data_IF_954736379792
#
_entry.id   IF_954736379792
#
_cell.length_a   1.000
_cell.length_b   1.000
_cell.length_c   1.000
_cell.angle_alpha   90.00
_cell.angle_beta   90.00
_cell.angle_gamma   90.00
#
_symmetry.space_group_name_H-M   'P 1'
#
loop_
_entity.id
_entity.type
_entity.pdbx_description
1 polymer ?
#
# COMPACT_ATOMS: atom_id res chain seq x y z
N UNK A 1 10.22 -8.38 12.47
CA UNK A 1 9.70 -7.11 11.76
C UNK A 1 10.48 -6.05 12.55
N UNK A 2 11.18 -5.03 11.32
CA UNK A 2 12.42 -3.97 11.63
C UNK A 2 10.91 -2.89 12.24
N UNK A 3 11.15 -2.41 12.84
CA UNK A 3 10.40 -1.58 14.13
C UNK A 3 10.12 -0.20 13.05
N UNK A 4 9.14 0.12 12.42
CA UNK A 4 8.60 1.53 11.38
C UNK A 4 8.83 2.56 12.56
N UNK A 5 10.43 3.26 12.12
CA UNK A 5 10.76 4.36 12.82
C UNK A 5 9.94 5.37 12.21
N UNK A 6 9.13 5.72 11.30
CA UNK A 6 8.47 6.43 10.61
C UNK A 6 7.07 6.83 11.66
N UNK A 7 6.55 5.69 11.72
CA UNK A 7 5.13 5.74 12.77
C UNK A 7 5.50 6.54 13.93
N UNK A 8 6.30 6.59 14.64
CA UNK A 8 7.34 6.96 16.41
C UNK A 8 7.34 8.44 15.84
N UNK A 9 7.88 8.56 14.63
CA UNK A 9 8.85 10.03 14.08
C UNK A 9 7.38 10.87 13.92
N UNK A 10 6.47 10.48 13.25
CA UNK A 10 4.66 10.88 13.10
C UNK A 10 4.33 11.42 14.37
N UNK A 11 4.14 10.16 15.63
CA UNK A 11 4.09 10.10 16.65
C UNK A 11 4.23 11.39 17.23
N UNK A 12 5.38 11.09 17.40
CA UNK A 12 6.17 12.35 18.02
C UNK A 12 6.34 14.20 17.53
N UNK A 13 6.36 14.00 16.19
CA UNK A 13 6.36 15.32 15.67
C UNK A 13 4.56 16.31 15.52
N UNK A 14 3.93 15.31 15.85
CA UNK A 14 2.40 15.81 15.62
C UNK A 14 1.98 15.56 17.19
N UNK A 15 2.82 15.34 18.49
CA UNK A 15 2.37 14.67 19.57
C UNK A 15 0.95 13.76 19.29
N UNK A 16 0.84 13.21 18.28
CA UNK A 16 -0.54 11.96 17.79
C UNK A 16 -0.43 11.05 19.14
N UNK A 17 -1.30 10.85 19.68
CA UNK A 17 -1.92 9.10 20.08
C UNK A 17 -1.83 8.34 18.88
N UNK A 18 -1.30 6.84 19.97
CA UNK A 18 -1.41 5.60 19.04
C UNK A 18 -2.62 5.41 18.41
N UNK A 19 -3.36 4.99 17.47
CA UNK A 19 -4.26 3.76 17.39
C UNK A 19 -4.16 2.14 17.26
N UNK A 20 -4.80 1.37 17.78
CA UNK A 20 -4.37 0.24 17.30
C UNK A 20 -4.67 -0.58 15.95
N UNK A 21 -3.65 -1.34 15.67
CA UNK A 21 -3.47 -1.77 14.22
C UNK A 21 -5.13 -2.66 14.40
N UNK A 22 -5.96 -2.49 13.17
CA UNK A 22 -7.07 -3.53 13.31
C UNK A 22 -6.65 -4.88 12.47
N UNK A 23 -7.05 -5.87 12.28
CA UNK A 23 -7.13 -7.31 12.04
C UNK A 23 -7.45 -6.94 10.55
N UNK A 24 -6.36 -7.63 9.42
CA UNK A 24 -6.06 -8.23 8.14
C UNK A 24 -7.26 -8.75 7.81
N UNK A 25 -7.53 -9.78 8.59
CA UNK A 25 -9.05 -10.87 7.99
C UNK A 25 -9.94 -10.42 8.23
N UNK A 26 -10.77 -9.92 8.31
CA UNK A 26 -12.25 -9.33 8.58
C UNK A 26 -13.78 -10.35 8.13
N UNK A 27 -14.47 -10.60 8.52
CA UNK A 27 -15.58 -11.44 8.91
C UNK A 27 -16.97 -10.82 7.94
N UNK A 28 -16.67 -9.31 7.52
CA UNK A 28 -17.64 -8.90 7.35
C UNK A 28 -17.69 -8.56 5.55
N UNK A 29 -18.45 -7.90 4.88
CA UNK A 29 -18.28 -7.47 3.36
C UNK A 29 -17.24 -7.53 2.67
N UNK A 30 -16.46 -6.91 3.15
CA UNK A 30 -14.89 -6.94 2.78
C UNK A 30 -14.27 -7.86 3.67
N UNK A 31 -13.28 -8.80 2.95
CA UNK A 31 -12.65 -9.74 3.66
C UNK A 31 -11.39 -9.50 4.14
N UNK A 32 -10.83 -8.48 3.98
CA UNK A 32 -9.75 -8.20 4.25
C UNK A 32 -9.77 -6.44 4.41
N UNK A 33 -9.20 -6.09 5.64
CA UNK A 33 -8.62 -4.58 5.69
C UNK A 33 -7.87 -3.72 4.61
N UNK A 34 -8.45 -2.92 3.89
CA UNK A 34 -7.96 -2.89 2.81
C UNK A 34 -7.30 -1.23 3.02
N UNK A 35 -7.58 -0.66 4.13
CA UNK A 35 -7.27 1.09 4.34
C UNK A 35 -7.44 0.88 5.88
N UNK A 36 -6.32 1.84 6.04
CA UNK A 36 -6.45 2.57 7.93
C UNK A 36 -7.60 2.90 8.49
N UNK A 37 -8.24 4.01 7.44
CA UNK A 37 -9.68 4.56 7.88
C UNK A 37 -10.98 3.51 8.22
N UNK A 38 -11.02 2.26 7.39
CA UNK A 38 -11.73 1.51 7.22
C UNK A 38 -12.64 1.20 9.03
N UNK A 39 -11.95 1.02 10.02
CA UNK A 39 -12.39 1.09 11.17
C UNK A 39 -12.51 2.10 11.99
N UNK A 40 -12.26 3.65 11.81
CA UNK A 40 -11.95 4.54 12.51
C UNK A 40 -13.70 5.50 12.18
N UNK A 41 -13.69 4.81 11.27
CA UNK A 41 -15.46 5.77 10.75
C UNK A 41 -16.10 6.64 12.07
N UNK A 42 -16.35 5.93 12.93
CA UNK A 42 -17.38 6.14 14.19
C UNK A 42 -16.38 7.87 14.74
N UNK A 43 -15.60 7.24 15.15
CA UNK A 43 -14.55 9.00 15.04
C UNK A 43 -15.00 10.05 14.31
N UNK A 44 -15.25 9.85 13.59
CA UNK A 44 -15.12 11.26 12.42
C UNK A 44 -16.61 11.53 12.70
N UNK A 45 -17.40 10.60 12.86
CA UNK A 45 -18.97 11.22 13.49
C UNK A 45 -18.59 12.02 14.47
N UNK A 46 -18.00 11.11 16.20
CA UNK A 46 -17.97 11.66 16.94
C UNK A 46 -17.11 12.70 17.43
N UNK A 47 -16.39 13.48 16.37
CA UNK A 47 -15.29 14.40 15.96
C UNK A 47 -14.30 14.55 17.55
N UNK A 48 -14.22 13.13 17.41
CA UNK A 48 -13.42 13.18 18.52
C UNK A 48 -11.65 13.94 18.81
N UNK A 49 -11.42 14.42 19.49
CA UNK A 49 -10.49 15.52 19.92
C UNK A 49 -9.34 14.55 19.44
N UNK A 50 -8.27 15.64 19.52
CA UNK A 50 -6.65 15.21 18.50
C UNK A 50 -6.48 14.78 17.61
N UNK A 51 -4.69 14.18 17.42
CA UNK A 51 -4.21 13.52 16.43
C UNK A 51 -3.75 12.36 16.67
N UNK A 52 -4.14 11.70 15.77
CA UNK A 52 -3.87 10.18 15.85
C UNK A 52 -3.04 9.77 14.65
N UNK A 53 -1.82 8.71 15.10
CA UNK A 53 -1.02 7.93 13.99
C UNK A 53 -1.69 6.52 14.17
N UNK A 54 -1.86 5.81 13.00
CA UNK A 54 -2.24 4.39 12.96
C UNK A 54 -1.25 3.75 11.84
N UNK A 55 -0.77 2.54 11.91
CA UNK A 55 0.30 1.95 11.30
C UNK A 55 -1.19 0.32 11.10
N UNK A 56 -0.89 -0.35 9.84
CA UNK A 56 -2.10 -0.68 9.62
C UNK A 56 -2.09 -1.45 8.43
N UNK A 57 -2.02 -2.73 8.26
CA UNK A 57 -1.53 -4.09 7.42
C UNK A 57 -2.72 -3.92 6.66
N UNK A 58 -2.52 -3.72 5.07
CA UNK A 58 -3.57 -3.51 4.16
C UNK A 58 -3.75 -4.70 3.36
N UNK A 59 -4.27 -5.28 2.87
CA UNK A 59 -4.55 -6.26 1.73
C UNK A 59 -5.41 -5.60 0.70
N UNK A 60 -4.70 -5.26 -0.64
CA UNK A 60 -5.38 -4.89 -1.90
C UNK A 60 -5.59 -6.00 -3.41
N UNK A 61 -5.82 -5.74 -3.92
CA UNK A 61 -5.59 -6.50 -5.20
C UNK A 61 -4.33 -7.14 -5.53
N UNK A 62 -4.57 -8.51 -5.90
CA UNK A 62 -3.47 -9.33 -6.38
C UNK A 62 -3.33 -8.62 -8.30
N UNK A 63 -2.42 -8.68 -8.69
CA UNK A 63 -2.15 -8.11 -9.81
C UNK A 63 -1.63 -9.30 -11.13
N UNK A 64 -2.35 -9.38 -12.08
CA UNK A 64 -1.24 -10.32 -13.34
C UNK A 64 0.42 -9.89 -13.27
N UNK A 65 1.38 -11.08 -13.39
CA UNK A 65 2.48 -10.49 -13.81
C UNK A 65 3.13 -9.50 -14.75
N UNK A 66 1.86 -9.01 -15.46
CA UNK A 66 2.08 -8.18 -16.13
C UNK A 66 1.84 -6.47 -15.85
N UNK A 67 1.37 -6.31 -15.34
CA UNK A 67 0.52 -5.31 -14.10
C UNK A 67 1.20 -4.80 -12.86
N UNK A 68 2.34 -5.38 -12.68
CA UNK A 68 2.78 -5.56 -10.94
C UNK A 68 3.39 -3.79 -11.19
N UNK A 69 2.77 -2.90 -9.98
CA UNK A 69 3.38 -1.67 -10.07
C UNK A 69 4.73 -1.28 -9.60
N UNK A 70 5.35 -1.40 -10.11
CA UNK A 70 6.84 -0.67 -9.18
C UNK A 70 6.80 0.23 -7.74
N UNK A 71 5.83 1.03 -7.53
CA UNK A 71 5.57 1.39 -6.66
C UNK A 71 4.71 0.96 -5.65
N UNK A 72 4.26 -0.19 -5.38
CA UNK A 72 2.98 -0.68 -4.57
C UNK A 72 2.84 -2.56 -4.85
N UNK A 73 2.67 -2.79 -3.53
CA UNK A 73 2.66 -3.86 -3.31
C UNK A 73 1.43 -4.70 -2.64
N UNK A 74 0.23 -5.79 -3.33
CA UNK A 74 -0.97 -6.13 -2.47
C UNK A 74 -1.18 -5.95 -1.81
N UNK A 75 0.09 -6.38 -0.51
CA UNK A 75 -0.17 -6.43 0.90
C UNK A 75 1.09 -5.14 1.84
N UNK A 76 0.93 -4.30 2.25
CA UNK A 76 1.75 -3.14 2.96
C UNK A 76 1.01 -3.05 4.06
N UNK A 77 1.73 -2.52 4.88
CA UNK A 77 2.19 -1.47 5.57
C UNK A 77 1.75 0.05 5.49
N UNK A 78 0.89 0.52 5.89
CA UNK A 78 0.48 2.43 5.76
C UNK A 78 0.51 2.77 7.13
N UNK A 79 1.06 3.64 6.89
CA UNK A 79 0.88 4.73 8.01
C UNK A 79 -0.27 5.88 8.17
N UNK A 80 -1.55 5.90 8.64
CA UNK A 80 -2.09 7.29 8.72
C UNK A 80 -1.72 8.13 9.89
N UNK A 81 -2.26 9.27 9.40
CA UNK A 81 -2.45 10.26 10.81
C UNK A 81 -3.75 10.60 10.63
N UNK A 82 -4.45 11.03 11.16
CA UNK A 82 -5.92 11.25 11.61
C UNK A 82 -6.01 12.66 12.55
N UNK A 83 -6.95 13.21 11.78
CA UNK A 83 -7.93 14.64 12.50
C UNK A 83 -9.12 13.98 12.55
N UNK A 84 -10.02 14.03 13.40
CA UNK A 84 -11.10 13.54 13.83
C UNK A 84 -11.84 14.60 13.84
N UNK A 85 -11.57 15.70 14.54
CA UNK A 85 -11.71 16.83 14.94
C UNK A 85 -11.43 17.95 13.13
N UNK A 86 -12.27 19.08 13.56
CA UNK A 86 -11.70 20.31 12.16
C UNK A 86 -10.80 20.98 12.16
N UNK A 87 -9.64 20.48 12.10
CA UNK A 87 -8.19 21.51 11.99
C UNK A 87 -7.33 21.87 11.11
N UNK A 88 -6.80 22.64 11.25
CA UNK A 88 -5.73 23.72 10.14
C UNK A 88 -5.13 22.94 9.10
N UNK A 89 -5.67 21.85 8.19
CA UNK A 89 -4.93 21.27 7.27
C UNK A 89 -3.81 21.41 6.92
N UNK A 90 -3.75 23.07 6.30
CA UNK A 90 -2.50 23.18 5.53
C UNK A 90 -1.54 23.21 6.90
N UNK A 91 -1.79 23.73 8.03
CA UNK A 91 -0.87 23.72 9.11
C UNK A 91 -0.16 22.20 9.22
N UNK A 92 -0.82 21.43 9.00
CA UNK A 92 -0.39 19.97 9.18
C UNK A 92 0.29 19.47 8.15
N UNK A 93 -0.24 19.48 7.18
CA UNK A 93 0.40 19.26 5.66
C UNK A 93 1.82 20.04 5.68
N UNK A 94 1.69 21.04 6.19
CA UNK A 94 3.15 22.03 6.15
C UNK A 94 4.10 21.34 7.03
N UNK A 95 3.24 20.82 8.26
CA UNK A 95 4.48 20.25 9.19
C UNK A 95 4.90 18.75 8.64
N UNK A 96 4.02 18.10 8.45
CA UNK A 96 4.32 16.78 7.70
C UNK A 96 6.04 17.25 6.52
N UNK A 97 5.80 18.07 5.46
CA UNK A 97 6.38 18.51 5.14
C UNK A 97 7.85 18.98 5.51
N UNK A 98 7.62 19.88 6.36
CA UNK A 98 8.95 20.50 6.93
C UNK A 98 9.56 19.70 7.91
N UNK A 99 8.86 18.57 8.87
CA UNK A 99 9.49 18.29 10.00
C UNK A 99 9.52 16.82 9.82
N UNK A 100 9.08 15.88 9.04
CA UNK A 100 8.81 14.64 8.89
C UNK A 100 9.66 14.28 7.22
N UNK A 101 8.90 14.97 6.24
CA UNK A 101 9.25 14.34 4.75
C UNK A 101 10.81 14.93 4.59
N UNK A 102 11.31 16.38 4.65
CA UNK A 102 12.47 16.79 5.24
C UNK A 102 13.73 16.24 5.65
N UNK A 103 13.68 14.97 6.80
CA UNK A 103 14.67 14.75 6.85
C UNK A 103 15.34 13.57 5.66
N UNK A 104 14.22 13.37 4.62
CA UNK A 104 14.85 12.42 3.76
C UNK A 104 14.82 12.48 2.83
N UNK A 105 14.23 13.70 2.32
CA UNK A 105 13.95 14.19 0.68
C UNK A 105 14.30 15.95 0.87
N UNK A 106 14.99 16.54 0.36
CA UNK A 106 14.85 18.08 -0.16
C UNK A 106 13.40 18.20 -0.59
N UNK A 107 12.88 19.86 -0.37
CA UNK A 107 12.15 20.75 -0.58
C UNK A 107 11.89 20.99 -2.05
N UNK A 108 13.12 21.04 -2.85
CA UNK A 108 12.99 20.86 -4.00
C UNK A 108 12.18 20.12 -4.94
N UNK A 109 12.06 19.27 -4.30
CA UNK A 109 11.89 17.56 -5.21
C UNK A 109 10.14 17.58 -4.60
N UNK A 110 9.84 18.34 -3.77
CA UNK A 110 8.19 18.11 -2.88
C UNK A 110 7.60 18.78 -3.88
N UNK A 111 6.46 18.19 -4.31
CA UNK A 111 5.37 18.65 -5.40
C UNK A 111 4.12 17.98 -4.20
N UNK A 112 3.10 19.37 -4.26
CA UNK A 112 1.34 19.06 -3.75
C UNK A 112 0.94 19.50 -4.80
N UNK A 113 -0.33 18.26 -4.96
CA UNK A 113 -1.17 18.06 -6.10
C UNK A 113 -2.94 18.65 -5.24
N UNK A 114 -3.85 19.40 -5.63
CA UNK A 114 -4.52 19.41 -4.61
C UNK A 114 -5.66 20.28 -5.94
N UNK A 115 -6.93 20.19 -5.20
CA UNK A 115 -8.06 20.68 -5.16
C UNK A 115 -8.05 22.57 -5.72
N UNK A 116 -8.45 23.08 -6.67
CA UNK A 116 -8.27 24.31 -7.08
C UNK A 116 -8.88 24.80 -5.96
N UNK A 117 -9.68 24.28 -4.88
CA UNK A 117 -10.78 25.06 -3.86
C UNK A 117 -10.40 25.07 -2.46
N UNK A 118 -8.79 24.92 -2.61
CA UNK A 118 -8.51 24.92 -0.95
C UNK A 118 -7.43 25.91 -0.66
N UNK A 119 -7.88 27.00 0.20
CA UNK A 119 -7.61 28.06 0.54
C UNK A 119 -6.91 28.34 1.58
N UNK A 120 -6.28 27.10 2.58
CA UNK A 120 -5.01 27.57 3.49
C UNK A 120 -3.59 27.15 2.64
N UNK A 121 -3.69 26.67 1.12
CA UNK A 121 -2.13 26.25 0.59
C UNK A 121 -1.35 27.55 0.26
N UNK A 122 -1.93 28.94 0.53
CA UNK A 122 -1.26 29.99 0.73
C UNK A 122 0.25 29.83 1.51
N UNK A 123 0.32 28.86 2.68
CA UNK A 123 0.92 28.36 4.07
C UNK A 123 2.44 27.40 3.16
N UNK A 124 1.54 26.82 2.32
CA UNK A 124 2.20 26.04 1.23
C UNK A 124 3.23 26.90 0.31
N UNK A 125 3.14 27.68 -0.13
CA UNK A 125 3.78 28.08 -1.15
C UNK A 125 5.25 28.45 -0.48
N UNK A 126 5.12 28.83 1.06
CA UNK A 126 6.47 29.09 2.02
C UNK A 126 7.68 27.93 1.86
N UNK A 127 7.00 27.01 1.68
CA UNK A 127 7.43 25.73 2.01
C UNK A 127 7.85 24.65 0.57
N UNK A 128 6.88 25.17 -0.54
CA UNK A 128 7.60 24.45 -1.86
C UNK A 128 6.82 25.76 -2.90
N UNK A 129 7.36 25.59 -3.88
CA UNK A 129 6.95 26.24 -5.37
C UNK A 129 6.40 25.43 -6.08
N UNK A 130 6.08 23.96 -5.62
CA UNK A 130 5.28 23.18 -6.69
C UNK A 130 4.12 23.00 -5.84
N UNK A 131 2.99 23.56 -6.43
CA UNK A 131 1.54 23.51 -6.11
C UNK A 131 1.20 23.03 -7.34
N UNK A 132 0.30 22.19 -7.52
CA UNK A 132 -0.64 21.91 -8.81
C UNK A 132 -1.69 21.57 -8.75
N UNK A 133 -2.59 22.76 -8.67
CA UNK A 133 -3.85 23.15 -8.54
C UNK A 133 -4.85 22.35 -9.65
N UNK A 134 -5.61 20.88 -9.16
CA UNK A 134 -6.51 20.83 -10.50
C UNK A 134 -7.93 20.39 -10.52
N UNK A 135 -8.71 20.01 -11.08
CA UNK A 135 -10.26 19.83 -11.08
C UNK A 135 -10.29 19.03 -10.27
N UNK A 136 -11.18 19.86 -8.98
CA UNK A 136 -11.51 18.85 -7.77
C UNK A 136 -12.16 17.10 -8.30
N UNK A 137 -12.92 16.82 -9.30
CA UNK A 137 -13.75 16.11 -9.62
C UNK A 137 -12.54 15.16 -9.65
N UNK A 138 -11.15 14.85 -10.37
CA UNK A 138 -10.14 14.13 -10.21
C UNK A 138 -9.56 14.09 -9.35
N UNK A 139 -10.03 14.31 -8.19
CA UNK A 139 -9.34 14.14 -6.29
C UNK A 139 -10.72 13.96 -5.35
N UNK A 140 -11.84 14.06 -5.99
CA UNK A 140 -12.87 13.41 -5.18
C UNK A 140 -12.34 11.83 -4.86
N UNK A 141 -13.06 11.39 -3.82
CA UNK A 141 -12.76 10.35 -2.98
C UNK A 141 -14.37 9.72 -2.63
N UNK A 142 -14.91 8.76 -2.67
CA UNK A 142 -15.68 7.99 -2.01
C UNK A 142 -15.34 7.55 -0.52
N UNK A 143 -16.18 7.98 0.29
CA UNK A 143 -15.85 7.48 1.66
C UNK A 143 -17.20 7.06 2.57
N UNK A 144 -17.55 6.30 2.90
CA UNK A 144 -19.03 6.01 3.67
C UNK A 144 -18.90 6.76 4.79
N UNK A 145 -18.95 8.31 5.02
CA UNK A 145 -19.64 9.30 5.43
C UNK A 145 -20.30 10.15 4.87
N UNK A 146 -20.95 11.36 5.55
CA UNK A 146 -22.01 12.20 4.82
C UNK A 146 -20.68 13.61 3.82
N UNK A 147 -21.35 13.87 2.89
CA UNK A 147 -20.51 15.19 2.16
C UNK A 147 -19.46 14.95 1.28
N UNK A 148 -18.89 15.70 0.98
CA UNK A 148 -17.82 15.98 -0.43
C UNK A 148 -16.49 15.46 0.38
N UNK A 149 -15.39 14.96 -0.37
CA UNK A 149 -14.28 14.06 0.08
C UNK A 149 -12.83 14.26 -0.65
N UNK A 150 -11.97 15.14 -0.39
CA UNK A 150 -11.11 15.73 -1.95
C UNK A 150 -9.76 14.95 -1.07
N UNK A 151 -8.69 14.36 -2.07
CA UNK A 151 -7.59 14.16 -1.41
C UNK A 151 -6.66 15.29 -1.62
N UNK A 152 -5.70 15.48 -1.38
CA UNK A 152 -4.25 16.53 -1.16
C UNK A 152 -3.14 15.42 -1.45
N UNK A 153 -2.49 15.39 -2.01
CA UNK A 153 -0.88 14.35 -2.52
C UNK A 153 0.08 14.98 -2.35
N UNK A 154 0.64 14.32 -1.37
CA UNK A 154 2.49 14.81 -1.41
C UNK A 154 2.74 13.85 -2.31
N UNK A 155 3.83 14.54 -3.21
CA UNK A 155 4.26 13.77 -4.09
C UNK A 155 6.05 14.39 -4.22
N UNK A 156 6.75 13.13 -4.17
CA UNK A 156 8.27 13.56 -4.86
C UNK A 156 8.72 13.23 -6.22
N UNK A 157 9.88 14.52 -6.84
CA UNK A 157 9.78 14.09 -7.89
C UNK A 157 11.02 12.86 -7.91
N UNK A 158 10.82 12.01 -9.24
CA UNK A 158 11.63 10.72 -8.82
C UNK A 158 11.84 10.53 -10.02
N UNK A 159 12.82 10.31 -10.88
CA UNK A 159 13.61 10.23 -12.43
C UNK A 159 12.66 10.91 -13.07
N UNK A 160 11.76 10.62 -14.32
CA UNK A 160 10.80 11.17 -14.88
C UNK A 160 9.65 11.38 -14.63
N UNK A 161 8.80 11.59 -13.27
CA UNK A 161 7.98 11.01 -13.03
C UNK A 161 7.47 11.65 -11.57
N UNK A 162 6.48 11.73 -10.62
CA UNK A 162 6.00 11.98 -9.23
C UNK A 162 5.65 10.68 -8.84
N UNK A 163 6.24 10.72 -7.76
CA UNK A 163 5.94 9.26 -6.78
C UNK A 163 4.96 9.66 -5.53
N UNK A 164 3.72 9.25 -5.47
CA UNK A 164 3.05 10.42 -4.32
C UNK A 164 3.84 9.09 -2.87
N UNK A 165 3.99 10.03 -2.24
CA UNK A 165 4.23 9.29 -1.05
C UNK A 165 3.15 9.56 0.43
N UNK A 166 2.28 10.59 0.15
CA UNK A 166 0.99 10.79 1.58
C UNK A 166 -0.13 11.21 0.28
N UNK A 167 -0.93 10.90 0.72
CA UNK A 167 -2.38 11.51 0.50
C UNK A 167 -3.00 11.66 1.87
N UNK A 168 -3.35 13.21 1.87
CA UNK A 168 -4.13 13.61 2.98
C UNK A 168 -6.01 13.83 2.14
N UNK A 169 -6.64 13.14 3.13
CA UNK A 169 -7.93 13.21 2.61
C UNK A 169 -8.62 14.00 3.29
N UNK A 170 -9.24 15.42 2.80
CA UNK A 170 -10.17 16.02 3.54
C UNK A 170 -11.43 15.92 3.60
N UNK A 171 -12.00 15.30 4.76
CA UNK A 171 -13.60 14.58 5.29
C UNK A 171 -14.24 15.70 5.35
N UNK A 172 -15.50 15.63 4.74
CA UNK A 172 -16.56 16.61 4.46
C UNK A 172 -16.51 17.54 4.69
N UNK A 173 -15.35 18.11 3.51
CA UNK A 173 -14.87 19.38 2.77
C UNK A 173 -15.88 20.19 2.34
N UNK A 174 -15.82 21.48 3.26
CA UNK A 174 -17.12 22.52 2.50
C UNK A 174 -16.34 23.27 2.41
N UNK A 175 -15.16 23.94 1.83
CA UNK A 175 -14.54 24.96 1.53
C UNK A 175 -13.73 25.63 2.63
N UNK A 176 -12.81 26.36 2.84
CA UNK A 176 -12.17 27.33 3.65
C UNK A 176 -11.10 26.65 3.96
N UNK A 177 -10.07 26.69 5.77
CA UNK A 177 -9.19 26.38 5.98
C UNK A 177 -9.12 25.44 7.42
N UNK A 178 -10.31 24.57 7.68
CA UNK A 178 -10.29 23.47 8.41
C UNK A 178 -11.01 22.25 7.59
N UNK A 179 -10.68 21.66 8.33
CA UNK A 179 -11.40 19.96 8.07
C UNK A 179 -10.85 18.71 8.68
N UNK A 180 -11.73 17.64 9.12
CA UNK A 180 -11.16 16.48 9.09
C UNK A 180 -10.69 16.07 8.29
N UNK A 181 -9.81 15.18 8.99
CA UNK A 181 -8.65 14.72 7.70
C UNK A 181 -8.40 13.17 8.26
N UNK A 182 -8.21 12.47 6.95
CA UNK A 182 -7.23 10.88 6.99
C UNK A 182 -6.44 11.17 6.08
N UNK A 183 -5.01 10.61 6.89
CA UNK A 183 -3.75 10.66 5.82
C UNK A 183 -3.57 9.04 5.29
N UNK A 184 -2.76 8.93 4.35
CA UNK A 184 -2.26 7.84 4.09
C UNK A 184 -0.82 7.93 3.45
N UNK A 185 0.33 7.86 4.62
CA UNK A 185 1.38 7.78 4.10
C UNK A 185 2.21 6.03 3.72
N UNK A 186 3.26 6.04 2.78
CA UNK A 186 3.84 5.08 1.79
C UNK A 186 5.08 4.74 2.27
N UNK A 187 5.20 4.07 3.42
CA UNK A 187 7.11 4.02 3.94
C UNK A 187 8.08 3.29 2.71
N UNK A 188 7.14 2.29 2.26
CA UNK A 188 8.56 1.56 1.33
C UNK A 188 8.75 2.17 0.01
N UNK A 189 7.24 3.50 -0.52
CA UNK A 189 7.54 4.59 -1.80
C UNK A 189 8.97 5.19 -1.37
N UNK A 190 9.20 5.64 0.54
CA UNK A 190 9.59 6.67 0.67
C UNK A 190 11.40 5.95 0.87
N UNK A 191 11.23 4.72 1.37
CA UNK A 191 12.55 4.07 0.97
C UNK A 191 13.18 4.05 -0.20
N UNK A 192 12.26 3.52 -1.24
CA UNK A 192 12.69 3.76 -2.72
C UNK A 192 13.43 4.59 -2.86
N UNK A 193 12.81 5.81 -2.55
CA UNK A 193 13.30 7.29 -3.13
C UNK A 193 14.58 7.89 -2.38
N UNK A 194 14.90 7.35 -1.55
CA UNK A 194 16.30 7.58 -0.22
C UNK A 194 17.12 6.65 -0.81
N UNK A 195 16.72 5.35 -1.32
CA UNK A 195 17.42 4.26 -1.70
C UNK A 195 17.65 4.23 -3.35
N UNK A 196 17.43 5.55 -3.85
CA UNK A 196 17.50 5.85 -5.40
C UNK A 196 17.10 4.29 -5.91
N UNK A 197 16.49 3.68 -5.48
CA UNK A 197 15.66 2.14 -6.26
C UNK A 197 14.92 2.31 -7.57
N UNK A 198 15.00 1.78 -8.58
CA UNK A 198 14.03 1.84 -9.54
C UNK A 198 12.67 1.14 -9.28
N UNK A 199 12.35 0.60 -8.09
CA UNK A 199 11.35 -0.07 -7.59
C UNK A 199 11.20 0.02 -6.38
N UNK A 200 9.84 -0.10 -5.44
CA UNK A 200 10.14 -0.83 -3.96
C UNK A 200 10.76 -2.38 -4.21
N UNK A 201 10.82 -2.79 -4.87
CA UNK A 201 11.29 -4.20 -4.98
C UNK A 201 12.82 -4.10 -5.05
N UNK A 202 13.16 -3.51 -5.28
CA UNK A 202 14.67 -3.53 -5.31
C UNK A 202 15.27 -2.83 -4.28
N UNK A 203 14.61 -1.96 -3.41
CA UNK A 203 14.44 -1.29 -2.04
C UNK A 203 15.62 -2.33 -1.23
N UNK A 204 16.22 -2.00 -0.81
CA UNK A 204 17.21 -2.82 1.09
C UNK A 204 16.02 -3.69 1.41
N UNK A 205 14.83 -3.59 2.04
CA UNK A 205 13.81 -4.17 2.11
C UNK A 205 13.61 -5.46 1.42
N UNK A 206 14.00 -5.89 -0.09
CA UNK A 206 13.04 -7.05 -0.56
C UNK A 206 14.89 -7.49 -1.61
N UNK A 207 16.20 -6.45 -1.77
CA UNK A 207 17.07 -6.79 -2.55
C UNK A 207 17.67 -8.22 -2.55
N UNK A 208 17.59 -8.70 -1.34
CA UNK A 208 18.21 -9.78 -1.25
C UNK A 208 17.77 -10.94 -2.24
N UNK A 209 16.18 -10.90 -1.80
CA UNK A 209 15.43 -11.74 -2.65
C UNK A 209 14.70 -11.20 -3.99
N UNK A 210 15.36 -10.03 -4.44
CA UNK A 210 14.92 -9.81 -5.37
C UNK A 210 16.24 -10.14 -6.43
N UNK A 211 17.18 -10.29 -6.05
CA UNK A 211 18.48 -10.46 -6.91
C UNK A 211 18.75 -12.05 -6.94
N UNK A 212 18.26 -12.58 -5.94
CA UNK A 212 18.14 -14.15 -6.03
C UNK A 212 16.93 -14.78 -7.45
N UNK A 213 15.51 -13.90 -7.12
CA UNK A 213 14.64 -14.47 -8.41
C UNK A 213 14.59 -13.42 -9.84
N UNK A 214 15.39 -12.58 -9.71
CA UNK A 214 16.09 -12.02 -11.15
C UNK A 214 16.79 -13.08 -11.61
N UNK A 215 17.73 -13.67 -10.92
CA UNK A 215 19.02 -14.75 -11.61
C UNK A 215 18.03 -15.81 -11.83
N UNK A 216 16.75 -16.25 -11.48
CA UNK A 216 16.11 -17.57 -11.74
C UNK A 216 15.18 -17.26 -12.72
N UNK A 217 14.93 -15.91 -12.90
CA UNK A 217 13.91 -15.93 -13.99
C UNK A 217 14.44 -14.78 -14.58
N UNK A 218 15.39 -14.16 -14.98
CA UNK A 218 15.73 -13.72 -16.04
C UNK A 218 15.03 -12.43 -16.45
N UNK A 219 14.58 -11.94 -15.87
CA UNK A 219 13.02 -10.73 -16.08
C UNK A 219 12.95 -9.95 -14.24
N UNK A 220 13.37 -8.29 -14.72
CA UNK A 220 12.68 -7.69 -13.60
C UNK A 220 11.30 -7.76 -13.51
N UNK A 221 10.52 -7.44 -14.33
CA UNK A 221 9.02 -7.83 -13.90
C UNK A 221 8.32 -8.93 -14.09
N UNK A 222 9.02 -9.89 -13.53
CA UNK A 222 8.59 -11.66 -13.00
C UNK A 222 9.46 -11.62 -11.64
N UNK A 223 10.58 -11.10 -11.39
CA UNK A 223 11.18 -10.72 -9.87
C UNK A 223 10.67 -10.07 -9.36
N UNK A 224 9.49 -8.74 -9.78
CA UNK A 224 8.71 -8.30 -8.86
C UNK A 224 7.48 -8.57 -8.83
N UNK A 225 7.13 -9.40 -9.84
CA UNK A 225 5.77 -10.01 -9.47
C UNK A 225 5.87 -11.17 -8.66
N UNK A 226 6.83 -12.46 -8.44
CA UNK A 226 6.77 -13.10 -7.42
C UNK A 226 7.50 -12.47 -5.95
N UNK A 227 8.04 -11.26 -5.77
CA UNK A 227 8.21 -10.35 -4.54
C UNK A 227 7.08 -10.01 -4.06
N UNK A 228 5.85 -9.53 -5.10
CA UNK A 228 4.74 -9.12 -4.27
C UNK A 228 3.74 -9.95 -4.34
N UNK A 229 3.44 -11.03 -4.87
CA UNK A 229 2.78 -12.38 -4.39
C UNK A 229 3.38 -12.93 -3.18
N UNK A 230 5.06 -13.66 -2.97
CA UNK A 230 5.39 -13.91 -1.76
C UNK A 230 5.11 -13.11 -0.36
N UNK A 231 5.21 -11.97 -0.42
CA UNK A 231 4.85 -11.20 0.90
C UNK A 231 3.11 -10.91 0.73
N UNK A 232 2.21 -11.15 -0.11
CA UNK A 232 1.01 -11.20 -0.11
C UNK A 232 0.56 -12.84 0.71
N UNK A 233 1.50 -13.75 0.37
CA UNK A 233 1.57 -14.91 1.31
C UNK A 233 1.98 -15.03 2.33
N UNK A 234 3.22 -14.06 2.55
CA UNK A 234 3.84 -13.90 4.03
C UNK A 234 2.42 -13.24 5.05
N UNK A 235 1.84 -12.60 4.66
CA UNK A 235 0.99 -11.78 5.45
C UNK A 235 -0.28 -12.31 5.73
N UNK A 236 -0.93 -13.17 4.73
CA UNK A 236 -2.27 -13.73 4.49
C UNK A 236 -2.15 -14.84 5.10
N UNK A 237 -0.97 -16.25 5.02
CA UNK A 237 -0.97 -17.39 5.06
C UNK A 237 -1.18 -17.51 6.91
N UNK A 238 -0.35 -16.80 7.84
CA UNK A 238 -0.35 -16.99 9.21
C UNK A 238 -1.70 -16.37 9.92
N UNK A 239 -2.31 -15.48 9.15
CA UNK A 239 -3.76 -15.15 10.02
C UNK A 239 -4.59 -16.45 8.93
N UNK A 240 -4.74 -17.33 7.71
CA UNK A 240 -5.56 -17.91 7.41
C UNK A 240 -5.43 -19.08 7.51
N UNK A 241 -4.16 -19.85 7.90
CA UNK A 241 -3.63 -21.12 8.00
C UNK A 241 -4.04 -22.02 6.79
N UNK A 242 -4.87 -22.01 6.30
CA UNK A 242 -5.38 -22.92 5.35
C UNK A 242 -5.37 -22.07 3.76
N UNK A 243 -5.46 -23.35 2.38
CA UNK A 243 -5.91 -22.83 1.29
C UNK A 243 -7.32 -23.97 1.48
N UNK A 244 -8.28 -22.99 0.33
CA UNK A 244 -9.51 -23.39 0.42
C UNK A 244 -10.16 -23.31 -1.01
N UNK A 245 -11.56 -23.54 -1.02
CA UNK A 245 -12.70 -22.78 -1.98
C UNK A 245 -13.15 -21.82 -1.73
N UNK A 246 -13.39 -21.31 -0.47
CA UNK A 246 -14.50 -19.97 0.01
C UNK A 246 -13.38 -19.19 0.59
N UNK A 247 -14.04 -17.64 0.48
CA UNK A 247 -13.87 -16.50 1.57
C UNK A 247 -12.10 -16.28 1.33
N UNK A 248 -11.31 -15.99 2.62
CA UNK A 248 -10.12 -15.69 2.68
C UNK A 248 -9.12 -17.02 2.22
N UNK A 249 -9.96 -18.11 2.52
CA UNK A 249 -8.74 -19.68 1.78
C UNK A 249 -8.47 -19.12 0.26
N UNK A 250 -9.82 -18.78 -0.52
CA UNK A 250 -9.68 -18.89 -1.48
C UNK A 250 -9.00 -17.69 -2.21
N UNK A 251 -8.54 -16.83 -1.47
CA UNK A 251 -8.14 -15.19 -1.53
C UNK A 251 -6.57 -16.38 -1.91
N UNK A 252 -6.38 -16.68 -0.80
CA UNK A 252 -4.75 -17.61 -0.54
C UNK A 252 -4.57 -18.54 -1.64
N UNK A 253 -5.71 -19.00 -2.02
CA UNK A 253 -5.19 -19.84 -3.14
C UNK A 253 -4.98 -19.14 -4.25
N UNK A 254 -5.77 -18.52 -4.79
CA UNK A 254 -5.64 -17.23 -5.53
C UNK A 254 -4.12 -16.95 -6.11
N UNK A 255 -3.43 -16.31 -4.57
CA UNK A 255 -2.22 -15.86 -5.04
C UNK A 255 -1.26 -16.55 -4.81
N UNK A 256 -1.48 -18.00 -4.50
CA UNK A 256 -0.53 -19.18 -4.82
C UNK A 256 -0.71 -19.78 -6.32
N UNK A 257 -1.91 -19.77 -6.81
CA UNK A 257 -2.18 -20.01 -8.19
C UNK A 257 -1.71 -19.37 -9.30
N UNK A 258 -1.42 -17.93 -9.05
CA UNK A 258 -0.83 -17.12 -9.91
C UNK A 258 0.93 -16.90 -9.82
N UNK A 259 1.70 -17.66 -8.62
CA UNK A 259 2.90 -18.10 -8.74
C UNK A 259 2.96 -19.17 -9.55
N UNK A 260 2.27 -20.45 -9.40
CA UNK A 260 2.08 -21.60 -9.71
C UNK A 260 2.06 -20.96 -11.25
N UNK A 261 1.19 -20.13 -11.83
CA UNK A 261 0.82 -19.88 -13.63
C UNK A 261 1.93 -19.66 -14.15
N UNK A 262 2.95 -18.32 -13.58
CA UNK A 262 3.73 -18.23 -14.04
C UNK A 262 5.47 -18.76 -13.74
N UNK A 263 5.09 -19.45 -12.86
CA UNK A 263 5.65 -20.60 -13.08
C UNK A 263 6.28 -21.69 -14.23
N UNK A 264 5.09 -22.18 -14.17
CA UNK A 264 4.87 -23.14 -15.47
C UNK A 264 5.25 -22.57 -16.88
N UNK A 265 4.62 -20.98 -17.41
CA UNK A 265 4.61 -20.24 -18.16
C UNK A 265 5.96 -20.08 -18.56
N UNK A 266 6.91 -19.80 -17.75
CA UNK A 266 8.36 -19.39 -17.76
C UNK A 266 9.48 -20.71 -17.49
N UNK A 267 8.60 -21.98 -17.28
CA UNK A 267 9.45 -22.79 -17.19
C UNK A 267 10.39 -22.74 -15.83
N UNK A 268 10.13 -22.34 -15.04
CA UNK A 268 10.92 -21.89 -13.79
C UNK A 268 10.03 -22.87 -12.24
N UNK A 269 11.43 -23.79 -11.69
CA UNK A 269 11.11 -24.40 -10.85
C UNK A 269 10.17 -24.13 -9.92
N UNK A 270 8.44 -24.12 -9.07
CA UNK A 270 8.28 -23.71 -8.22
C UNK A 270 9.01 -23.96 -6.63
N UNK A 271 9.69 -25.05 -6.61
CA UNK A 271 10.37 -25.43 -5.74
C UNK A 271 11.17 -24.43 -5.23
N UNK A 272 12.09 -23.79 -6.11
CA UNK A 272 13.16 -22.40 -5.87
C UNK A 272 12.80 -21.35 -5.50
N UNK A 273 11.21 -20.78 -6.52
CA UNK A 273 10.63 -19.50 -5.99
C UNK A 273 10.09 -20.23 -4.13
N UNK A 274 9.34 -20.67 -3.71
CA UNK A 274 9.76 -21.37 -2.20
C UNK A 274 10.67 -22.01 -1.46
N UNK A 275 11.60 -21.42 -1.47
CA UNK A 275 13.20 -21.28 -0.79
C UNK A 275 13.39 -20.12 0.36
N UNK A 276 12.05 -19.27 -0.18
CA UNK A 276 11.96 -17.95 0.85
C UNK A 276 11.13 -18.28 1.87
N UNK A 277 10.17 -18.96 1.70
CA UNK A 277 8.97 -19.49 2.53
C UNK A 277 8.86 -20.94 3.00
N UNK A 278 10.54 -21.12 3.77
CA UNK A 278 10.48 -22.38 4.48
C UNK A 278 8.99 -22.91 5.13
N UNK A 279 8.61 -22.50 6.16
CA UNK A 279 7.63 -22.77 6.82
C UNK A 279 6.15 -23.04 6.35
N UNK A 280 6.00 -22.56 5.15
CA UNK A 280 4.71 -22.30 4.39
C UNK A 280 5.09 -23.59 2.60
N UNK A 281 6.29 -23.99 2.71
CA UNK A 281 7.17 -24.73 1.48
C UNK A 281 6.39 -25.58 1.65
N UNK A 282 6.10 -26.31 2.20
CA UNK A 282 5.40 -28.11 2.37
C UNK A 282 3.76 -27.72 1.78
N UNK A 283 3.16 -27.11 2.38
CA UNK A 283 2.25 -26.62 2.19
C UNK A 283 1.68 -26.29 0.82
N UNK A 284 2.77 -25.35 0.17
CA UNK A 284 2.22 -24.84 -0.92
C UNK A 284 2.68 -25.99 -1.79
N UNK A 285 3.67 -26.54 -1.93
CA UNK A 285 3.94 -27.65 -3.07
C UNK A 285 3.23 -28.75 -2.67
N UNK A 286 2.08 -29.14 -1.68
CA UNK A 286 0.96 -29.56 -1.91
C UNK A 286 -0.38 -29.23 -2.84
N UNK A 287 -0.23 -27.94 -2.59
CA UNK A 287 -1.06 -26.68 -3.43
C UNK A 287 -0.66 -26.97 -5.55
N UNK A 288 0.37 -26.79 -5.74
CA UNK A 288 0.47 -26.56 -6.87
C UNK A 288 0.57 -28.37 -7.72
N UNK A 289 0.92 -29.25 -6.48
CA UNK A 289 0.88 -30.76 -6.98
C UNK A 289 -0.65 -31.06 -7.74
N UNK A 290 -1.96 -30.53 -6.32
CA UNK A 290 -2.98 -30.86 -7.30
C UNK A 290 -3.83 -29.62 -8.18
N UNK A 291 -2.96 -28.17 -8.45
CA UNK A 291 -2.80 -27.37 -9.47
C UNK A 291 -2.47 -28.02 -10.64
N UNK A 292 -1.47 -29.31 -10.61
CA UNK A 292 -0.89 -29.36 -12.05
C UNK A 292 -2.09 -30.70 -12.52
N UNK A 293 -2.26 -31.67 -11.55
CA UNK A 293 -3.49 -32.36 -11.85
C UNK A 293 -4.04 -31.98 -12.22
N UNK A 294 -4.60 -31.02 -11.86
CA UNK A 294 -6.11 -30.56 -11.94
C UNK A 294 -6.13 -29.51 -13.31
N UNK A 295 -5.18 -29.29 -14.42
CA UNK A 295 -4.85 -28.68 -15.45
C UNK A 295 -4.46 -30.03 -16.40
N UNK A 296 -3.38 -31.06 -16.09
CA UNK A 296 -3.19 -32.15 -17.15
C UNK A 296 -4.51 -32.95 -17.29
N UNK A 297 -5.95 -32.84 -16.37
CA UNK A 297 -7.22 -33.63 -16.61
C UNK A 297 -7.75 -32.37 -17.72
N UNK A 298 -7.40 -30.96 -17.43
CA UNK A 298 -8.61 -30.20 -18.08
C UNK A 298 -7.93 -30.48 -19.89
N UNK A 299 -6.28 -30.33 -19.72
CA UNK A 299 -5.72 -30.53 -21.06
C UNK A 299 -6.09 -31.76 -21.94
N UNK A 300 -6.53 -32.77 -21.26
CA UNK A 300 -6.62 -34.08 -21.68
C UNK A 300 -8.34 -34.19 -22.46
N UNK A 301 -8.95 -33.64 -21.46
CA UNK A 301 -10.45 -33.30 -22.13
C UNK A 301 -10.43 -31.98 -23.44
N UNK A 302 -9.63 -31.46 -23.33
CA UNK A 302 -9.44 -30.30 -24.85
C UNK A 302 -9.32 -31.18 -25.62
N UNK A 303 -7.59 -31.80 -25.50
CA UNK A 303 -7.57 -32.77 -26.97
C UNK A 303 -8.85 -34.22 -27.21
N UNK A 304 -9.58 -34.72 -26.52
CA UNK A 304 -10.23 -35.22 -26.60
C UNK A 304 -11.83 -34.99 -27.40
N UNK A 305 -11.77 -33.93 -27.67
CA UNK A 305 -12.80 -33.31 -28.67
C UNK A 305 -12.33 -32.69 -29.44
#
# INVERSE_FOLDING_TARGET
>A
MVKNTYSDDLQRIFKAQTLPSSPLIREEKNLFTFSPIQDELEYFKEKKDGLYVKEQICFRNVYPANLVNPISTPCQTLISLFSFHEEKYGQIIETFITKFLNKWIPFYNIYVICPKMTDSLGQLYKVTNHIIEIDKNRLQCHVPLSGNHYYIKICSKYHDGLVTLANFLLINFQGGFQSQLDSVFFPLRLDMIREQAKSIYESQNFLTTYNRLYRLSNSHELAHFFISQLEALNFLFPEIGKFGNHRHSYALKKVAREIFLECDIHNISVELIFNEFPSVKIELLKQYKEYSRNINKALKKVKKN
#
